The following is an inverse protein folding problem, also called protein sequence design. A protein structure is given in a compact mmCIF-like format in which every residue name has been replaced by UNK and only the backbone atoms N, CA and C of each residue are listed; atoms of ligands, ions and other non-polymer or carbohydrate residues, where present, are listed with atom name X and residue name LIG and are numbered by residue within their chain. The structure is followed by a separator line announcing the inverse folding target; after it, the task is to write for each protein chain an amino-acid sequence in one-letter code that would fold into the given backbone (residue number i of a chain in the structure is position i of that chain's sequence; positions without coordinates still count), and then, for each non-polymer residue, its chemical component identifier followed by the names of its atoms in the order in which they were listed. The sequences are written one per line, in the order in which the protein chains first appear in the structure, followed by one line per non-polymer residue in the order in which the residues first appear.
data_IF_770325876895
#
_entry.id   IF_770325876895
#
_cell.length_a   1.000
_cell.length_b   1.000
_cell.length_c   1.000
_cell.angle_alpha   90.00
_cell.angle_beta   90.00
_cell.angle_gamma   90.00
#
_symmetry.space_group_name_H-M   'P 1'
#
loop_
_entity.id
_entity.type
_entity.pdbx_description
1 polymer ?
#
# COMPACT_ATOMS: atom_id res chain seq x y z
N UNK A 1 28.55 9.42 -6.97
CA UNK A 1 28.60 8.13 -7.10
C UNK A 1 26.60 8.14 -6.76
N UNK A 2 26.55 7.47 -7.81
CA UNK A 2 24.86 6.51 -8.04
C UNK A 2 24.84 5.59 -7.16
N UNK A 3 24.89 5.72 -5.97
CA UNK A 3 24.63 4.34 -4.70
C UNK A 3 23.87 3.25 -5.72
N UNK A 4 22.60 3.86 -6.00
CA UNK A 4 21.29 3.09 -6.97
C UNK A 4 21.85 2.34 -8.37
N UNK A 5 22.33 2.54 -8.46
CA UNK A 5 23.09 2.24 -10.06
C UNK A 5 21.99 2.70 -11.14
N UNK A 6 21.28 3.62 -10.92
CA UNK A 6 20.31 4.13 -12.35
C UNK A 6 20.96 5.00 -12.94
N UNK A 7 21.52 4.48 -14.19
CA UNK A 7 22.60 6.17 -15.06
C UNK A 7 21.04 7.39 -15.31
N UNK A 8 21.41 8.16 -14.47
CA UNK A 8 20.72 9.54 -14.41
C UNK A 8 21.53 10.43 -15.98
N UNK A 9 21.33 10.61 -16.89
CA UNK A 9 21.44 12.13 -17.96
C UNK A 9 21.21 12.87 -17.60
N UNK A 10 21.30 14.23 -17.68
CA UNK A 10 20.45 15.58 -17.41
C UNK A 10 20.14 15.71 -15.98
N UNK A 11 20.49 15.28 -14.98
CA UNK A 11 19.56 15.85 -13.75
C UNK A 11 18.39 15.57 -13.42
N UNK A 12 18.12 14.68 -14.25
CA UNK A 12 16.37 14.25 -13.86
C UNK A 12 16.28 12.81 -12.89
N UNK A 13 15.19 13.03 -12.26
CA UNK A 13 15.11 12.22 -11.20
C UNK A 13 14.37 10.73 -11.38
N UNK A 14 15.10 9.50 -11.12
CA UNK A 14 14.60 8.19 -11.57
C UNK A 14 13.78 7.22 -10.48
N UNK A 15 13.06 6.55 -11.15
CA UNK A 15 12.54 5.70 -10.13
C UNK A 15 12.75 4.51 -10.59
N UNK A 16 12.98 3.86 -9.08
CA UNK A 16 13.56 2.40 -9.39
C UNK A 16 12.61 1.81 -8.14
N UNK A 17 11.95 0.22 -8.43
CA UNK A 17 11.53 -0.58 -7.57
C UNK A 17 12.35 -1.09 -7.04
N UNK A 18 12.12 -0.72 -5.16
CA UNK A 18 12.95 -0.99 -4.14
C UNK A 18 12.44 -2.09 -3.36
N UNK A 19 11.23 -2.35 -3.52
CA UNK A 19 10.23 -3.36 -2.61
C UNK A 19 9.33 -3.95 -3.89
N UNK A 20 9.05 -5.21 -3.20
CA UNK A 20 7.33 -5.90 -4.11
C UNK A 20 7.10 -7.05 -3.08
N UNK A 21 5.54 -6.65 -2.73
CA UNK A 21 4.70 -7.44 -1.59
C UNK A 21 3.73 -8.24 -2.56
N UNK A 22 4.79 -9.66 -2.36
CA UNK A 22 3.65 -10.81 -3.00
C UNK A 22 4.01 -11.92 -2.06
N UNK A 23 2.62 -12.59 -2.59
CA UNK A 23 1.80 -13.51 -1.59
C UNK A 23 0.47 -12.77 -1.04
N UNK A 24 0.81 -11.62 -1.29
CA UNK A 24 -0.59 -11.06 -0.01
C UNK A 24 -2.09 -11.30 -0.24
N UNK A 25 -2.03 -11.13 -1.31
CA UNK A 25 -3.46 -11.06 -1.90
C UNK A 25 -3.97 -12.09 -3.17
N UNK A 26 -4.96 -12.61 -2.80
CA UNK A 26 -5.42 -13.87 -4.10
C UNK A 26 -5.76 -13.24 -5.30
N UNK A 27 -6.58 -12.43 -5.09
CA UNK A 27 -6.91 -11.01 -6.42
C UNK A 27 -6.43 -10.10 -6.91
N UNK A 28 -7.14 -9.80 -7.62
CA UNK A 28 -6.40 -8.17 -8.44
C UNK A 28 -6.92 -6.89 -7.27
N UNK A 29 -5.52 -5.77 -6.84
CA UNK A 29 -5.63 -5.11 -6.07
C UNK A 29 -6.29 -3.88 -7.05
N UNK A 30 -7.34 -3.53 -6.63
CA UNK A 30 -8.25 -2.35 -7.45
C UNK A 30 -7.65 -0.35 -7.02
N UNK A 31 -7.27 -0.47 -5.32
CA UNK A 31 -7.17 0.66 -5.06
C UNK A 31 -5.86 0.13 -4.04
N UNK A 32 -4.53 1.64 -3.43
CA UNK A 32 -3.97 1.50 -2.52
C UNK A 32 -4.08 2.85 -2.08
N UNK A 33 -3.73 2.57 -0.69
CA UNK A 33 -3.26 4.37 -0.35
C UNK A 33 -2.46 4.47 1.15
N UNK A 34 -1.94 5.37 0.88
CA UNK A 34 -0.62 5.41 2.14
C UNK A 34 -0.85 6.97 3.37
N UNK A 35 -0.89 6.67 4.18
CA UNK A 35 -1.53 7.64 5.37
C UNK A 35 -0.04 8.06 5.26
N UNK A 36 -0.06 9.69 4.87
CA UNK A 36 0.64 10.55 5.23
C UNK A 36 1.57 11.14 6.55
N UNK A 37 0.46 10.61 7.33
CA UNK A 37 0.38 11.17 9.27
C UNK A 37 1.33 9.93 9.40
N UNK A 38 1.06 8.62 9.31
CA UNK A 38 1.45 6.92 10.01
C UNK A 38 2.61 6.37 9.17
N UNK A 39 2.53 6.76 8.02
CA UNK A 39 3.04 5.74 6.59
C UNK A 39 2.33 4.42 6.45
N UNK A 40 0.88 4.19 7.18
CA UNK A 40 0.44 3.21 6.93
C UNK A 40 -0.17 2.68 5.07
N UNK A 41 0.05 1.63 4.64
CA UNK A 41 -0.22 1.87 3.62
C UNK A 41 -1.38 0.32 3.30
N UNK A 42 -2.89 1.00 2.75
CA UNK A 42 -4.14 0.15 3.15
C UNK A 42 -4.41 -0.25 1.18
N UNK A 43 -4.90 -1.56 1.14
CA UNK A 43 -4.86 -2.12 -0.49
C UNK A 43 -6.70 -2.31 -0.47
N UNK A 44 -7.22 -1.81 -1.20
CA UNK A 44 -8.54 -2.37 -1.68
C UNK A 44 -8.44 -3.66 -2.73
N UNK A 45 -9.13 -4.68 -2.12
CA UNK A 45 -8.61 -6.26 -3.41
C UNK A 45 -10.06 -6.73 -3.79
N UNK A 46 -9.92 -7.48 -4.63
CA UNK A 46 -10.88 -8.11 -5.58
C UNK A 46 -11.19 -9.87 -4.56
N UNK A 47 -10.52 -10.09 -3.93
CA UNK A 47 -10.65 -10.96 -2.82
C UNK A 47 -11.50 -10.75 -1.45
N UNK A 48 -12.12 -9.74 -1.54
CA UNK A 48 -13.02 -8.85 -0.67
C UNK A 48 -12.70 -8.38 1.18
N UNK A 49 -11.15 -8.40 0.72
CA UNK A 49 -10.43 -8.34 1.90
C UNK A 49 -9.72 -6.92 1.55
N UNK A 50 -9.70 -5.70 3.10
CA UNK A 50 -8.49 -5.27 3.01
C UNK A 50 -7.34 -5.45 4.10
N UNK A 51 -6.24 -4.88 3.68
CA UNK A 51 -5.23 -5.27 4.30
C UNK A 51 -4.58 -4.25 4.27
N UNK A 52 -3.76 -3.71 5.85
CA UNK A 52 -3.07 -2.70 5.88
C UNK A 52 -1.39 -3.46 6.36
N UNK A 53 -0.21 -2.83 5.54
CA UNK A 53 1.01 -2.89 5.98
C UNK A 53 1.87 -1.67 6.41
N UNK A 54 2.40 -2.06 7.24
CA UNK A 54 3.82 -0.93 8.02
C UNK A 54 5.22 -1.59 7.30
N UNK A 55 6.29 -0.23 7.25
CA UNK A 55 7.43 -0.53 6.95
C UNK A 55 7.75 -0.63 8.25
N UNK A 56 8.58 -1.50 8.62
CA UNK A 56 9.69 -1.72 9.60
C UNK A 56 10.32 -0.90 9.74
N UNK A 57 10.96 -0.43 11.09
CA UNK A 57 11.15 0.91 11.53
C UNK A 57 12.85 0.42 11.44
N UNK A 58 13.72 -0.30 10.89
CA UNK A 58 14.80 -0.44 11.02
C UNK A 58 15.30 -1.11 9.15
N UNK A 59 14.49 -1.02 8.21
CA UNK A 59 14.53 -1.32 7.07
C UNK A 59 15.51 -0.53 6.74
N UNK A 60 15.95 -0.43 5.21
CA UNK A 60 17.10 0.12 4.25
C UNK A 60 16.03 0.66 3.46
N UNK A 61 16.44 1.79 3.63
CA UNK A 61 15.76 2.98 2.55
C UNK A 61 15.78 1.86 1.40
N UNK A 62 17.10 1.87 0.57
CA UNK A 62 17.20 1.21 -1.06
C UNK A 62 16.60 -0.09 -1.28
N UNK A 63 16.12 -0.52 0.11
CA UNK A 63 15.10 -2.23 0.30
C UNK A 63 14.40 -2.19 1.12
N UNK A 64 13.11 -1.02 1.31
CA UNK A 64 12.52 -0.92 2.62
C UNK A 64 11.61 -2.33 2.40
N UNK A 65 11.29 -3.16 3.79
CA UNK A 65 10.62 -3.90 4.31
C UNK A 65 9.10 -3.71 4.78
N UNK A 66 8.23 -4.20 4.72
CA UNK A 66 6.91 -4.09 4.77
C UNK A 66 6.37 -4.95 5.68
N UNK A 67 5.55 -5.02 6.63
CA UNK A 67 4.62 -5.91 7.51
C UNK A 67 3.51 -6.06 7.43
N UNK A 68 2.82 -6.96 7.30
CA UNK A 68 1.36 -7.24 7.36
C UNK A 68 0.56 -7.02 8.99
N UNK A 69 0.03 -5.96 9.01
CA UNK A 69 -0.14 -5.73 10.68
C UNK A 69 -1.60 -5.45 10.81
N UNK A 70 -2.26 -5.54 9.82
CA UNK A 70 -4.23 -5.43 9.67
C UNK A 70 -3.97 -6.36 8.40
N UNK A 71 -5.77 -7.54 8.60
CA UNK A 71 -6.31 -7.98 7.47
C UNK A 71 -7.98 -8.15 8.52
N UNK A 72 -8.46 -7.16 7.73
CA UNK A 72 -10.23 -7.27 7.36
C UNK A 72 -10.40 -8.42 6.41
N UNK A 73 -10.69 -9.65 7.42
CA UNK A 73 -11.58 -10.41 6.21
C UNK A 73 -12.92 -10.06 5.96
N UNK A 74 -13.45 -10.43 4.70
CA UNK A 74 -14.82 -10.07 4.55
C UNK A 74 -15.31 -8.63 4.92
N UNK A 75 -14.26 -7.24 4.38
CA UNK A 75 -14.28 -6.19 4.75
C UNK A 75 -15.76 -5.48 3.62
N UNK A 76 -16.41 -6.28 2.62
CA UNK A 76 -17.48 -6.16 1.88
C UNK A 76 -17.73 -7.64 1.76
N UNK A 77 -19.33 -7.66 1.04
CA UNK A 77 -19.71 -9.01 0.08
C UNK A 77 -19.08 -8.91 -0.85
N UNK A 78 -18.58 -8.22 -1.52
CA UNK A 78 -18.13 -8.18 -2.85
C UNK A 78 -16.46 -7.12 -3.42
N UNK A 79 -15.89 -7.31 -4.42
CA UNK A 79 -14.68 -6.89 -4.53
C UNK A 79 -14.78 -5.49 -3.86
N UNK A 80 -13.53 -5.34 -2.80
CA UNK A 80 -13.00 -3.65 -2.11
C UNK A 80 -12.89 -2.70 -3.64
N UNK A 81 -13.39 -1.74 -3.92
CA UNK A 81 -13.11 -0.67 -4.99
C UNK A 81 -12.18 -0.14 -4.65
N UNK A 82 -12.19 0.69 -3.88
CA UNK A 82 -11.49 1.99 -3.12
C UNK A 82 -11.19 1.92 -1.34
N UNK A 83 -9.77 2.33 -1.41
CA UNK A 83 -9.55 2.56 -0.12
C UNK A 83 -9.32 4.39 0.24
N UNK A 84 -9.71 4.86 1.19
CA UNK A 84 -8.85 6.02 1.41
C UNK A 84 -8.68 6.58 2.85
N UNK A 85 -7.61 6.85 3.47
CA UNK A 85 -6.86 7.06 4.85
C UNK A 85 -7.75 8.46 5.13
N UNK A 86 -8.27 9.02 6.51
CA UNK A 86 -8.51 10.65 6.51
C UNK A 86 -7.63 11.32 6.56
N UNK A 87 -7.56 11.91 5.98
CA UNK A 87 -6.36 13.37 5.77
C UNK A 87 -5.89 13.94 6.90
N UNK A 88 -6.84 13.87 8.23
CA UNK A 88 -6.66 14.85 9.20
C UNK A 88 -5.65 13.66 10.27
N UNK A 89 -5.37 12.44 9.76
CA UNK A 89 -4.50 12.18 10.62
C UNK A 89 -4.46 11.00 11.98
N UNK A 90 -6.39 11.11 11.69
CA UNK A 90 -6.99 10.23 13.09
C UNK A 90 -6.80 8.78 13.28
N UNK A 91 -6.30 8.10 12.06
CA UNK A 91 -6.32 6.83 11.59
C UNK A 91 -7.62 6.43 11.23
N UNK A 92 -8.15 6.71 10.69
CA UNK A 92 -9.45 5.88 10.09
C UNK A 92 -9.48 6.23 8.83
N UNK A 93 -10.39 4.68 7.69
CA UNK A 93 -10.16 4.23 6.82
C UNK A 93 -11.23 4.37 6.45
N UNK A 94 -11.61 4.89 4.92
CA UNK A 94 -13.41 4.47 4.25
C UNK A 94 -12.81 3.66 3.06
N UNK A 95 -13.51 2.90 2.72
CA UNK A 95 -13.80 2.31 1.33
C UNK A 95 -15.04 2.61 1.36
N UNK A 96 -14.85 1.23 -0.25
CA UNK A 96 -16.35 0.99 -0.77
C UNK A 96 -16.25 -0.26 -1.85
N UNK A 97 -17.17 -0.48 -1.82
CA UNK A 97 -17.38 -2.09 -2.99
C UNK A 97 -18.52 -2.16 -3.98
N UNK A 98 -18.57 -2.93 -4.70
CA UNK A 98 -19.40 -3.33 -5.96
C UNK A 98 -20.77 -3.65 -5.37
N UNK A 99 -20.81 -3.97 -3.88
CA UNK A 99 -22.08 -4.47 -3.33
C UNK A 99 -22.83 -3.03 -3.20
N UNK A 100 -22.49 -1.72 -3.50
CA UNK A 100 -23.23 -0.04 -3.28
C UNK A 100 -22.88 0.03 -1.85
N UNK A 101 -21.79 -0.56 -0.72
CA UNK A 101 -21.60 0.20 0.45
C UNK A 101 -20.28 1.29 0.66
#
# INVERSE_FOLDING_TARGET
DNQEGVSIEDRESAWKCVCTLSGYHTRCIYDITWCAHTGLIATACGDDIIRVFKEADDSDPNAPTFDLIYTQLDAHSQDVNCVKWNPSGNQELISCSDNGE
#
